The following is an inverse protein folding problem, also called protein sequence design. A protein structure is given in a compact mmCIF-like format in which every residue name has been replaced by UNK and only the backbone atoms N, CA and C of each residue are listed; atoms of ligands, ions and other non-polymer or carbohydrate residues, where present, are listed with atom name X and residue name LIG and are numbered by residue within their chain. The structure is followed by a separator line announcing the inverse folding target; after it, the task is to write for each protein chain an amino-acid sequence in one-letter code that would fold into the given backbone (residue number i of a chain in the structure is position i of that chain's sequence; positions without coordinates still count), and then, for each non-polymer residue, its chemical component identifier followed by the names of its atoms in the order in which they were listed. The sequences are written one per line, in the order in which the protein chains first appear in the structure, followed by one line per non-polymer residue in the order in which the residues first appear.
data_IF_202593900191
#
_entry.id   IF_202593900191
#
_cell.length_a   1.000
_cell.length_b   1.000
_cell.length_c   1.000
_cell.angle_alpha   90.00
_cell.angle_beta   90.00
_cell.angle_gamma   90.00
#
_symmetry.space_group_name_H-M   'P 1'
#
loop_
_entity.id
_entity.type
_entity.pdbx_description
1 polymer ?
#
# COMPACT_ATOMS: atom_id res chain seq x y z
N UNK A 1 11.96 10.96 11.47
CA UNK A 1 12.28 11.86 10.09
C UNK A 1 11.96 10.45 9.02
N UNK A 2 10.51 10.25 8.93
CA UNK A 2 9.92 9.26 8.09
C UNK A 2 8.93 10.01 6.87
N UNK A 3 9.20 11.29 6.93
CA UNK A 3 8.97 11.95 5.39
C UNK A 3 9.72 12.28 4.36
N UNK A 4 10.71 11.31 4.09
CA UNK A 4 11.54 10.75 2.88
C UNK A 4 11.16 10.24 2.56
N UNK A 5 10.53 9.09 3.10
CA UNK A 5 10.67 7.40 2.36
C UNK A 5 9.43 7.91 1.95
N UNK A 6 8.26 7.97 2.09
CA UNK A 6 6.84 8.40 1.26
C UNK A 6 6.99 9.51 0.17
N UNK A 7 7.27 10.47 0.15
CA UNK A 7 8.14 10.95 -0.72
C UNK A 7 8.65 10.64 -1.74
N UNK A 8 9.40 9.73 -1.72
CA UNK A 8 10.56 9.01 -2.76
C UNK A 8 9.10 7.91 -3.29
N UNK A 9 8.58 7.29 -2.20
CA UNK A 9 7.87 5.84 -3.12
C UNK A 9 6.81 7.27 -3.61
N UNK A 10 6.54 7.80 -3.48
CA UNK A 10 5.62 8.81 -4.87
C UNK A 10 6.05 9.61 -5.92
N UNK A 11 7.44 9.65 -5.80
CA UNK A 11 7.97 10.34 -7.24
C UNK A 11 8.92 8.71 -7.95
N UNK A 12 8.77 7.60 -7.52
CA UNK A 12 9.20 6.29 -7.97
C UNK A 12 7.62 5.56 -8.80
N UNK A 13 6.83 5.79 -7.83
CA UNK A 13 5.16 5.59 -8.91
C UNK A 13 4.71 6.85 -9.72
N UNK A 14 4.94 7.86 -9.75
CA UNK A 14 4.89 8.68 -10.71
C UNK A 14 6.04 8.47 -12.28
N UNK A 15 7.15 8.03 -11.93
CA UNK A 15 8.15 8.14 -12.83
C UNK A 15 7.45 6.67 -13.46
N UNK A 16 7.22 5.82 -12.27
CA UNK A 16 6.74 4.39 -13.37
C UNK A 16 5.51 5.07 -13.91
N UNK A 17 4.65 5.80 -13.93
CA UNK A 17 3.20 6.55 -14.74
C UNK A 17 3.93 6.79 -15.86
N UNK A 18 4.66 7.81 -15.59
CA UNK A 18 5.22 8.62 -17.05
C UNK A 18 6.07 8.14 -17.89
N UNK A 19 7.02 6.51 -17.59
CA UNK A 19 7.63 5.82 -18.46
C UNK A 19 7.14 4.28 -18.92
N UNK A 20 5.96 4.26 -18.68
CA UNK A 20 5.48 3.09 -19.00
C UNK A 20 6.45 1.75 -19.30
N UNK A 21 6.16 0.95 -18.31
CA UNK A 21 7.41 -0.16 -18.18
C UNK A 21 7.82 -0.73 -16.86
N UNK A 22 7.85 0.18 -15.94
CA UNK A 22 8.21 -0.62 -14.72
C UNK A 22 7.11 -0.83 -13.87
N UNK A 23 6.69 -2.05 -13.50
CA UNK A 23 5.25 -3.03 -12.81
C UNK A 23 5.90 -2.82 -11.34
N UNK A 24 5.63 -2.60 -10.22
CA UNK A 24 6.06 -2.58 -8.42
C UNK A 24 5.05 -4.30 -8.15
N UNK A 25 6.26 -4.69 -7.79
CA UNK A 25 5.51 -6.44 -7.33
C UNK A 25 5.53 -6.14 -6.12
N UNK A 26 4.23 -6.78 -5.33
CA UNK A 26 4.61 -6.92 -4.23
C UNK A 26 3.75 -7.65 -3.60
N UNK A 27 4.83 -8.74 -2.83
CA UNK A 27 4.24 -10.08 -2.35
C UNK A 27 4.02 -10.22 -0.43
N UNK A 28 2.72 -10.20 -0.21
CA UNK A 28 2.46 -10.18 1.31
C UNK A 28 3.05 -11.08 2.29
N UNK A 29 3.46 -12.73 1.42
CA UNK A 29 4.50 -13.56 2.27
C UNK A 29 5.62 -13.33 2.12
N UNK A 30 5.86 -12.51 0.74
CA UNK A 30 7.65 -11.95 1.02
C UNK A 30 8.16 -11.06 2.44
N UNK A 31 6.82 -9.81 2.12
CA UNK A 31 6.95 -9.01 3.49
C UNK A 31 6.47 -9.30 4.72
N UNK A 32 5.93 -10.13 5.01
CA UNK A 32 5.53 -11.00 6.43
C UNK A 32 7.26 -12.02 6.59
N UNK A 33 7.57 -12.58 5.86
CA UNK A 33 8.77 -13.47 6.01
C UNK A 33 10.28 -12.60 6.22
N UNK A 34 10.03 -11.24 5.08
CA UNK A 34 10.96 -10.09 5.60
C UNK A 34 11.06 -9.54 7.01
N UNK A 35 9.63 -9.82 7.39
CA UNK A 35 9.46 -8.82 9.02
C UNK A 35 9.70 -9.90 9.64
N UNK A 36 9.67 -10.74 9.34
CA UNK A 36 9.91 -12.02 10.44
C UNK A 36 11.57 -12.55 11.09
N UNK A 37 12.12 -12.16 9.54
CA UNK A 37 14.12 -12.75 9.46
C UNK A 37 14.60 -11.22 10.18
N UNK A 38 13.97 -10.06 10.19
CA UNK A 38 14.69 -8.70 10.56
C UNK A 38 13.85 -8.75 12.13
N UNK A 39 13.70 -9.14 13.05
CA UNK A 39 13.67 -9.34 13.85
C UNK A 39 14.76 -8.61 15.14
N UNK A 40 15.94 -8.39 14.94
CA UNK A 40 17.35 -7.78 15.16
C UNK A 40 17.76 -6.66 14.37
N UNK A 41 16.79 -6.52 13.39
CA UNK A 41 17.72 -4.91 12.59
C UNK A 41 16.92 -3.25 13.44
N UNK A 42 17.78 -2.58 13.88
CA UNK A 42 17.60 -1.70 14.68
C UNK A 42 16.67 -0.43 13.96
N UNK A 43 17.27 -0.97 12.12
CA UNK A 43 16.65 0.06 11.49
C UNK A 43 15.41 -0.23 11.11
N UNK A 44 14.56 -1.53 11.59
CA UNK A 44 13.31 -1.65 10.96
C UNK A 44 12.46 -2.53 12.21
N UNK A 45 11.95 -0.93 12.82
CA UNK A 45 10.80 -1.05 13.27
C UNK A 45 9.58 -1.79 13.27
N UNK A 46 8.87 -2.54 12.30
CA UNK A 46 8.12 -3.00 11.80
C UNK A 46 8.23 -4.51 12.74
N UNK A 47 7.17 -4.59 13.95
CA UNK A 47 6.63 -6.68 14.50
C UNK A 47 5.97 -7.32 13.60
N UNK A 48 4.95 -6.70 13.07
CA UNK A 48 4.19 -7.44 12.13
C UNK A 48 3.97 -6.16 10.96
N UNK A 49 3.14 -7.21 9.78
CA UNK A 49 2.78 -6.62 8.22
C UNK A 49 1.25 -5.29 8.93
N UNK A 50 0.80 -5.54 9.71
CA UNK A 50 -0.42 -4.51 10.36
C UNK A 50 0.18 -3.06 10.79
N UNK A 51 1.67 -3.45 11.24
CA UNK A 51 1.81 -2.20 11.55
C UNK A 51 2.51 -1.30 10.30
N UNK A 52 2.06 -1.42 9.35
CA UNK A 52 2.80 -0.70 8.19
C UNK A 52 1.92 0.30 8.10
N UNK A 53 2.31 2.12 7.40
CA UNK A 53 1.88 3.06 7.29
C UNK A 53 0.67 3.47 6.62
N UNK A 54 -0.48 3.40 7.14
CA UNK A 54 -1.82 3.43 6.58
C UNK A 54 -1.94 4.25 5.60
N UNK A 55 -0.69 5.43 5.26
CA UNK A 55 -0.89 6.30 3.99
C UNK A 55 0.23 5.54 2.75
N UNK A 56 1.24 4.35 2.88
CA UNK A 56 1.93 3.95 2.12
C UNK A 56 0.54 2.65 1.54
N UNK A 57 -0.12 2.21 2.39
CA UNK A 57 -1.24 1.22 2.28
C UNK A 57 -2.68 1.66 1.11
N UNK A 58 -2.91 3.10 1.19
CA UNK A 58 -3.93 3.87 0.51
C UNK A 58 -2.58 3.84 -1.11
N UNK A 59 -1.28 4.23 -0.87
CA UNK A 59 -1.13 4.64 -2.23
C UNK A 59 -0.82 3.12 -3.07
N UNK A 60 -0.61 2.23 -2.25
CA UNK A 60 -0.44 0.90 -2.94
C UNK A 60 -1.97 0.52 -3.26
N UNK A 61 -2.80 0.90 -3.16
CA UNK A 61 -4.29 0.60 -3.61
C UNK A 61 -4.82 1.53 -4.74
N UNK A 62 -3.69 2.62 -4.51
CA UNK A 62 -4.46 3.68 -5.75
C UNK A 62 -3.66 3.33 -6.64
N UNK A 63 -2.24 3.03 -6.48
CA UNK A 63 -1.65 2.70 -8.02
C UNK A 63 -1.91 1.08 -8.28
N UNK A 64 -2.18 -0.24 -7.84
CA UNK A 64 -3.11 -1.15 -7.70
C UNK A 64 -3.63 -1.08 -9.08
N UNK A 65 -4.59 0.15 -8.82
CA UNK A 65 -5.94 0.35 -9.90
C UNK A 65 -6.00 0.77 -10.85
N UNK A 66 -4.38 1.29 -10.87
CA UNK A 66 -4.01 2.05 -12.15
C UNK A 66 -3.21 0.79 -13.38
N UNK A 67 -2.83 -0.70 -12.55
CA UNK A 67 -2.15 -1.28 -12.78
C UNK A 67 -0.58 -0.90 -13.13
N UNK A 68 -0.22 -0.44 -12.27
CA UNK A 68 1.26 -0.57 -11.99
C UNK A 68 1.73 -0.82 -10.74
N UNK A 69 1.30 -1.16 -9.81
CA UNK A 69 1.53 -2.58 -8.45
C UNK A 69 0.69 -3.81 -8.75
N UNK A 70 1.63 -4.67 -8.97
CA UNK A 70 0.75 -5.92 -8.94
C UNK A 70 0.61 -6.21 -7.48
N UNK A 71 0.02 -6.51 -6.64
CA UNK A 71 -0.07 -6.76 -4.98
C UNK A 71 -0.60 -8.59 -5.30
N UNK A 72 0.55 -9.46 -4.55
CA UNK A 72 0.14 -10.85 -4.60
C UNK A 72 -0.41 -11.37 -2.83
N UNK A 73 -1.56 -11.60 -2.37
CA UNK A 73 -2.01 -11.68 -1.54
C UNK A 73 -1.86 -13.21 -0.63
N UNK A 74 -1.44 -12.96 0.60
CA UNK A 74 -1.72 -14.25 1.74
C UNK A 74 -3.04 -14.66 1.65
N UNK A 75 -3.54 -16.10 1.90
CA UNK A 75 -4.54 -16.67 2.42
C UNK A 75 -5.40 -15.86 3.48
N UNK A 76 -4.84 -15.82 4.84
CA UNK A 76 -4.86 -14.29 5.84
C UNK A 76 -4.70 -13.10 5.29
N UNK A 77 -5.26 -12.76 4.25
CA UNK A 77 -4.22 -11.39 3.84
C UNK A 77 -5.05 -9.71 4.44
N UNK A 78 -3.86 -9.10 5.11
CA UNK A 78 -4.29 -8.37 5.94
C UNK A 78 -4.37 -7.26 4.63
N UNK A 79 -3.49 -6.86 3.83
CA UNK A 79 -3.84 -6.30 2.83
C UNK A 79 -5.19 -5.75 1.94
N UNK A 80 -6.16 -7.12 1.84
CA UNK A 80 -7.43 -7.40 1.50
C UNK A 80 -8.35 -6.51 2.44
N UNK A 81 -8.34 -6.86 3.36
CA UNK A 81 -8.73 -6.31 4.63
C UNK A 81 -8.87 -5.04 4.63
N UNK A 82 -7.36 -4.26 4.95
CA UNK A 82 -7.13 -2.31 4.79
C UNK A 82 -7.95 -1.80 3.33
N UNK A 83 -7.83 -3.02 2.18
CA UNK A 83 -8.11 -2.45 0.53
C UNK A 83 -9.84 -1.98 0.87
N UNK A 84 -10.51 -3.64 1.07
CA UNK A 84 -12.41 -3.49 1.45
C UNK A 84 -12.45 -2.27 2.19
N UNK A 85 -11.78 -2.05 3.55
CA UNK A 85 -12.35 -0.91 4.20
C UNK A 85 -12.01 0.73 3.49
N UNK A 86 -10.82 0.76 2.51
CA UNK A 86 -10.53 1.95 2.04
C UNK A 86 -11.74 2.18 0.58
N UNK A 87 -11.97 0.67 0.07
CA UNK A 87 -13.17 1.11 -0.81
C UNK A 87 -14.73 1.24 -0.52
N UNK A 88 -15.00 0.85 0.78
CA UNK A 88 -16.29 0.69 1.25
C UNK A 88 -16.66 2.51 1.93
N UNK A 89 -15.49 3.17 2.38
CA UNK A 89 -15.02 4.37 2.90
C UNK A 89 -15.06 5.28 1.56
N UNK A 90 -14.94 5.61 0.86
CA UNK A 90 -14.88 5.93 -0.78
C UNK A 90 -16.06 6.11 -1.30
N UNK A 91 -16.45 4.63 -1.82
CA UNK A 91 -18.20 4.65 -1.78
C UNK A 91 -19.36 5.65 -1.06
N UNK A 92 -18.76 5.58 0.25
CA UNK A 92 -19.79 6.05 1.17
C UNK A 92 -19.45 8.02 1.47
N UNK A 93 -18.09 8.29 1.15
CA UNK A 93 -17.56 9.45 0.99
C UNK A 93 -18.54 10.31 -0.40
N UNK A 94 -18.53 9.15 -1.22
CA UNK A 94 -19.38 9.35 -3.26
C UNK A 94 -20.42 9.78 -2.75
N UNK A 95 -21.19 8.62 -2.42
CA UNK A 95 -23.04 8.93 -1.77
C UNK A 95 -23.21 9.62 -1.52
N UNK A 96 -22.12 10.45 -0.32
CA UNK A 96 -22.69 12.10 0.55
C UNK A 96 -22.62 13.33 -0.05
N UNK A 97 -21.47 13.33 -1.19
CA UNK A 97 -21.26 14.38 -2.24
C UNK A 97 -22.41 14.07 -3.12
N UNK A 98 -22.83 13.25 -3.42
CA UNK A 98 -24.23 12.98 -4.09
C UNK A 98 -25.39 13.87 -3.69
N UNK A 99 -25.43 13.30 -2.60
CA UNK A 99 -26.55 13.70 -1.74
C UNK A 99 -27.13 15.21 -1.49
N UNK A 100 -25.47 16.04 -1.85
CA UNK A 100 -25.43 17.42 -1.28
C UNK A 100 -25.61 18.55 -2.63
N UNK A 101 -25.80 17.53 -3.62
CA UNK A 101 -25.92 18.22 -5.04
C UNK A 101 -27.45 18.16 -5.72
#
# INVERSE_FOLDING_TARGET
MCHNNLEIFKILMEYSLKKKGIKLIIDENDIKEEISKNKYDINYHLKNITEIDSEILKLINLYRNKNKIKVIFSDNSYFIKVFNELNIKKGKDEELKDRKN
#
